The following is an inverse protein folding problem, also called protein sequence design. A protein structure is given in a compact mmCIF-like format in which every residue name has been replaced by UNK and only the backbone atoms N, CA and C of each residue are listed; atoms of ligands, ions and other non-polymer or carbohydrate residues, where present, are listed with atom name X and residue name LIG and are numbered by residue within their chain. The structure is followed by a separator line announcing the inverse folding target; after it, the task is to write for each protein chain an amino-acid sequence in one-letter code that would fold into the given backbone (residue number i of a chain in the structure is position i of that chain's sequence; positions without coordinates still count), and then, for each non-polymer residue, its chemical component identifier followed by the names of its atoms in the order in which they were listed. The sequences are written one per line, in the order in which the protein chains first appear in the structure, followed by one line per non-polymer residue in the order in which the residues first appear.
data_IF_253535436296
#
_entry.id   IF_253535436296
#
_cell.length_a   1.000
_cell.length_b   1.000
_cell.length_c   1.000
_cell.angle_alpha   90.00
_cell.angle_beta   90.00
_cell.angle_gamma   90.00
#
_symmetry.space_group_name_H-M   'P 1'
#
loop_
_entity.id
_entity.type
_entity.pdbx_description
1 polymer ?
#
# COMPACT_ATOMS: atom_id res chain seq x y z
N UNK A 1 -19.67 -3.65 -2.77
CA UNK A 1 -18.79 -4.61 -2.17
C UNK A 1 -18.88 -4.81 -0.57
N UNK A 2 -17.36 -3.97 -0.67
CA UNK A 2 -16.77 -3.98 0.12
C UNK A 2 -17.95 -3.86 2.08
N UNK A 3 -19.03 -3.02 1.77
CA UNK A 3 -20.64 -2.86 1.92
C UNK A 3 -20.91 -4.26 2.56
N UNK A 4 -21.10 -5.17 1.52
CA UNK A 4 -21.98 -6.04 1.76
C UNK A 4 -21.73 -7.78 1.74
N UNK A 5 -19.86 -7.56 1.87
CA UNK A 5 -19.26 -8.69 2.04
C UNK A 5 -17.82 -8.51 2.40
N UNK A 6 -17.39 -7.64 3.11
CA UNK A 6 -16.47 -7.02 4.21
C UNK A 6 -15.82 -7.99 4.79
N UNK A 7 -16.72 -9.08 5.69
CA UNK A 7 -16.54 -10.08 6.32
C UNK A 7 -15.99 -11.15 5.47
N UNK A 8 -16.16 -11.26 4.05
CA UNK A 8 -15.16 -12.17 3.13
C UNK A 8 -14.30 -11.34 3.04
N UNK A 9 -13.45 -10.61 2.70
CA UNK A 9 -12.35 -10.51 1.91
C UNK A 9 -11.19 -9.75 3.49
N UNK A 10 -10.72 -11.01 3.01
CA UNK A 10 -9.11 -10.84 4.20
C UNK A 10 -8.59 -9.78 4.36
N UNK A 11 -8.14 -8.80 3.27
CA UNK A 11 -7.57 -7.46 3.15
C UNK A 11 -7.70 -6.97 1.87
N UNK A 12 -7.43 -5.54 1.64
CA UNK A 12 -7.37 -5.03 1.19
C UNK A 12 -5.85 -4.63 0.64
N UNK A 13 -5.14 -5.07 -0.78
CA UNK A 13 -3.72 -5.07 -1.06
C UNK A 13 -3.92 -3.61 -1.63
N UNK A 14 -2.62 -2.57 -1.47
CA UNK A 14 -2.29 -1.62 -2.24
C UNK A 14 -0.46 -1.54 -2.51
N UNK A 15 -0.25 -1.19 -3.05
CA UNK A 15 1.21 -1.21 -3.57
C UNK A 15 1.46 0.49 -3.95
N UNK A 16 2.92 0.93 -3.36
CA UNK A 16 3.72 1.86 -3.19
C UNK A 16 4.69 1.56 -3.97
N UNK A 17 5.43 1.05 -4.53
CA UNK A 17 6.39 0.78 -5.63
C UNK A 17 5.99 -0.17 -6.97
N UNK A 18 5.72 0.54 -8.12
CA UNK A 18 5.45 -0.10 -9.19
C UNK A 18 6.54 0.33 -10.38
N UNK A 19 6.45 -0.72 -11.44
CA UNK A 19 7.14 0.21 -12.81
C UNK A 19 6.46 1.10 -13.39
N UNK A 20 6.63 2.16 -14.51
CA UNK A 20 6.23 2.81 -15.21
C UNK A 20 5.59 2.16 -16.17
N UNK A 21 4.44 2.21 -16.75
CA UNK A 21 3.97 3.87 -16.60
C UNK A 21 2.58 3.69 -15.27
N UNK A 22 2.71 2.76 -14.42
CA UNK A 22 1.69 2.89 -13.30
C UNK A 22 2.30 3.71 -12.35
N UNK A 23 1.59 4.35 -11.48
CA UNK A 23 1.79 5.54 -10.41
C UNK A 23 1.59 4.61 -9.19
N UNK A 24 2.17 5.01 -7.93
CA UNK A 24 1.57 4.03 -6.48
C UNK A 24 0.55 4.52 -6.23
N UNK A 25 -0.36 3.68 -5.23
CA UNK A 25 -1.72 3.62 -4.80
C UNK A 25 -1.66 4.67 -3.49
N UNK A 26 -3.04 5.56 -3.57
CA UNK A 26 -3.22 6.71 -2.77
C UNK A 26 -3.81 5.76 -1.00
N UNK A 27 -2.54 5.54 -0.31
CA UNK A 27 -2.51 5.16 0.58
C UNK A 27 -3.52 5.71 1.89
N UNK A 28 -3.44 7.23 2.01
CA UNK A 28 -4.68 7.67 2.84
C UNK A 28 -6.23 7.20 2.42
N UNK A 29 -6.25 7.36 1.00
CA UNK A 29 -7.90 7.32 0.37
C UNK A 29 -8.38 5.77 0.73
N UNK A 30 -7.03 4.88 0.47
CA UNK A 30 -7.50 3.60 0.90
C UNK A 30 -7.73 3.17 2.39
N UNK A 31 -6.65 3.74 3.01
CA UNK A 31 -6.65 3.36 4.32
C UNK A 31 -8.07 3.58 5.15
N UNK A 32 -8.62 5.31 4.68
CA UNK A 32 -10.21 5.75 4.87
C UNK A 32 -10.95 4.73 4.83
N UNK A 33 -11.20 3.97 3.50
CA UNK A 33 -11.88 2.90 3.26
C UNK A 33 -11.50 1.98 3.97
N UNK A 34 -10.41 1.29 4.39
CA UNK A 34 -10.49 -0.04 5.04
C UNK A 34 -11.24 0.46 6.76
N UNK A 35 -11.10 1.27 6.90
CA UNK A 35 -10.99 1.80 8.47
C UNK A 35 -12.44 2.36 8.74
N UNK A 36 -13.36 2.73 7.49
CA UNK A 36 -14.28 2.53 7.65
C UNK A 36 -15.51 1.04 7.52
N UNK A 37 -14.71 0.46 6.49
CA UNK A 37 -15.56 -0.80 6.71
C UNK A 37 -14.75 -2.05 7.37
N UNK A 38 -14.00 -1.41 8.48
CA UNK A 38 -13.15 -2.59 9.06
C UNK A 38 -12.78 -3.70 8.60
N UNK A 39 -12.12 -3.60 7.54
CA UNK A 39 -11.00 -4.42 6.62
C UNK A 39 -10.02 -4.56 6.81
N UNK A 40 -9.12 -5.40 6.87
CA UNK A 40 -7.34 -5.15 6.91
C UNK A 40 -6.70 -4.29 5.88
N UNK A 41 -5.85 -3.58 5.69
CA UNK A 41 -5.20 -2.91 4.49
C UNK A 41 -3.42 -3.25 4.66
N UNK A 42 -3.13 -4.29 4.02
CA UNK A 42 -1.90 -4.95 3.36
C UNK A 42 -1.86 -3.49 2.40
N UNK A 43 -0.21 -3.48 2.68
CA UNK A 43 0.77 -2.38 1.95
C UNK A 43 2.01 -2.88 1.51
N UNK A 44 1.68 -3.55 0.11
CA UNK A 44 2.82 -3.96 -0.57
C UNK A 44 4.31 -2.62 -0.74
N UNK A 45 5.01 -2.65 -0.08
CA UNK A 45 6.54 -1.94 -0.28
C UNK A 45 8.01 -2.59 -0.42
N UNK A 46 7.34 -3.59 -1.45
CA UNK A 46 8.64 -4.16 -1.88
C UNK A 46 10.22 -3.60 -2.18
N UNK A 47 9.86 -2.15 -2.96
CA UNK A 47 10.93 -1.60 -3.53
C UNK A 47 10.99 -0.28 -2.19
N UNK A 48 9.64 0.45 -2.01
CA UNK A 48 9.71 1.49 -1.91
C UNK A 48 10.16 1.97 0.19
N UNK A 49 11.08 1.04 0.35
CA UNK A 49 12.30 1.53 1.31
C UNK A 49 13.09 2.75 1.39
N UNK A 50 13.95 2.61 0.03
CA UNK A 50 14.64 3.21 -0.27
C UNK A 50 14.35 4.68 -1.29
N UNK A 51 12.75 5.02 -1.21
CA UNK A 51 12.26 6.21 -1.34
C UNK A 51 11.93 7.24 -0.20
N UNK A 52 12.30 8.02 0.07
CA UNK A 52 11.22 8.85 1.05
C UNK A 52 10.54 9.60 0.79
N UNK A 53 10.15 9.54 0.10
CA UNK A 53 8.60 9.70 -0.91
C UNK A 53 7.37 8.70 -0.24
N UNK A 54 7.91 7.70 -0.66
CA UNK A 54 6.80 6.21 -0.25
C UNK A 54 6.94 6.40 0.98
N UNK A 55 8.12 6.12 2.02
CA UNK A 55 8.23 6.10 3.39
C UNK A 55 7.36 7.38 3.94
N UNK A 56 7.21 8.43 3.54
CA UNK A 56 6.76 9.50 4.34
C UNK A 56 5.35 9.45 3.97
N UNK A 57 4.72 9.16 2.71
CA UNK A 57 3.16 8.13 2.62
C UNK A 57 2.97 7.40 3.48
N UNK A 58 3.69 6.29 3.49
CA UNK A 58 3.22 5.23 4.62
C UNK A 58 3.05 5.46 5.65
N UNK A 59 3.89 6.85 6.50
CA UNK A 59 4.01 7.53 7.45
C UNK A 59 2.66 8.38 7.77
N UNK A 60 2.11 8.76 6.97
CA UNK A 60 1.11 9.56 6.75
C UNK A 60 -1.09 8.14 7.09
N UNK A 61 -0.65 7.72 6.90
CA UNK A 61 -1.45 6.29 7.05
C UNK A 61 -1.76 6.06 8.67
N UNK A 62 -2.91 6.65 8.76
CA UNK A 62 -3.53 6.24 10.14
C UNK A 62 -3.43 5.15 10.49
N UNK A 63 -4.00 4.30 9.83
CA UNK A 63 -4.62 2.39 9.73
C UNK A 63 -3.64 1.68 8.77
N UNK A 64 -2.60 0.82 9.21
CA UNK A 64 -2.00 -0.55 8.42
C UNK A 64 -1.84 -1.39 9.11
N UNK A 65 -2.54 -2.49 8.59
CA UNK A 65 -2.72 -3.68 9.44
C UNK A 65 -1.36 -4.44 9.42
N UNK A 66 -0.86 -4.60 8.37
CA UNK A 66 0.07 -5.66 8.40
C UNK A 66 1.55 -4.29 6.51
N UNK A 67 2.82 -4.04 6.46
CA UNK A 67 3.69 -4.16 5.77
C UNK A 67 4.43 -4.70 5.59
N UNK A 68 4.12 -5.05 3.71
CA UNK A 68 5.17 -6.08 3.14
C UNK A 68 7.12 -5.31 2.79
N UNK A 69 7.23 -6.06 3.41
CA UNK A 69 8.97 -5.23 2.87
C UNK A 69 9.13 -6.44 2.10
N UNK A 70 10.31 -6.39 0.34
CA UNK A 70 10.78 -7.49 0.06
C UNK A 70 12.03 -6.70 -0.42
N UNK A 71 13.35 -6.86 0.33
CA UNK A 71 14.62 -6.44 -0.32
C UNK A 71 15.18 -7.12 -1.30
N UNK A 72 15.51 -7.17 -2.21
CA UNK A 72 16.30 -7.54 -2.86
C UNK A 72 16.74 -6.42 -4.70
N UNK A 73 17.98 -6.68 -4.23
CA UNK A 73 18.72 -5.97 -4.85
C UNK A 73 18.90 -5.83 -6.85
N UNK A 74 18.33 -5.79 -8.20
CA UNK A 74 18.89 -5.67 -9.25
C UNK A 74 18.09 -4.50 -10.07
N UNK A 75 18.56 -3.72 -10.92
CA UNK A 75 18.75 -2.99 -11.82
C UNK A 75 16.79 -2.74 -12.57
N UNK A 76 16.69 -1.74 -12.82
CA UNK A 76 15.95 -0.90 -13.70
C UNK A 76 15.32 0.15 -13.01
N UNK A 77 15.23 1.44 -13.54
CA UNK A 77 14.77 2.70 -13.12
C UNK A 77 13.50 3.07 -12.20
N UNK A 78 13.79 2.83 -11.01
CA UNK A 78 12.21 2.76 -9.82
C UNK A 78 12.28 4.40 -9.96
N UNK A 79 11.05 4.90 -10.89
CA UNK A 79 10.50 6.23 -11.32
C UNK A 79 9.74 6.69 -9.90
N UNK A 80 10.10 7.49 -8.89
CA UNK A 80 9.25 7.97 -8.02
C UNK A 80 9.09 9.50 -8.87
#
# INVERSE_FOLDING_TARGET
MLEQRGEEILCVLSTTSCFAPRSPDSLEAISGICQMHNVPHLVNNAYGLQSEECVRRLNAVCHVTLLFFAVDSFKGRIIH
#
